data_IF_184030364295
#
_entry.id   IF_184030364295
#
_cell.length_a   1.000
_cell.length_b   1.000
_cell.length_c   1.000
_cell.angle_alpha   90.00
_cell.angle_beta   90.00
_cell.angle_gamma   90.00
#
_symmetry.space_group_name_H-M   'P 1'
#
loop_
_entity.id
_entity.type
_entity.pdbx_description
1 polymer ?
#
# COMPACT_ATOMS: atom_id res chain seq x y z
N UNK A 1 8.15 4.50 54.20
CA UNK A 1 7.71 3.79 53.37
C UNK A 1 7.65 4.49 51.76
N UNK A 2 7.80 3.24 51.15
CA UNK A 2 8.86 2.87 49.96
C UNK A 2 7.96 3.50 48.51
N UNK A 3 8.96 4.52 47.86
CA UNK A 3 8.77 4.96 46.74
C UNK A 3 8.65 4.04 45.79
N UNK A 4 7.74 3.13 44.93
CA UNK A 4 7.52 2.35 43.87
C UNK A 4 7.68 2.97 42.56
N UNK A 5 8.52 2.85 41.92
CA UNK A 5 9.01 2.85 40.56
C UNK A 5 8.11 1.89 39.82
N UNK A 6 6.68 2.36 39.00
CA UNK A 6 6.37 1.56 37.95
C UNK A 6 6.37 1.73 37.06
N UNK A 7 7.31 1.76 35.96
CA UNK A 7 7.68 2.28 34.44
C UNK A 7 7.10 0.18 33.83
N UNK A 8 6.10 0.42 33.28
CA UNK A 8 5.88 -0.60 32.37
C UNK A 8 6.14 -0.02 31.07
N UNK A 9 7.28 -0.86 29.95
CA UNK A 9 7.46 -1.68 29.36
C UNK A 9 6.59 -1.00 27.84
N UNK A 10 7.35 0.21 27.43
CA UNK A 10 7.41 0.08 25.84
C UNK A 10 7.75 -1.24 24.81
N UNK A 11 6.62 -1.54 24.87
CA UNK A 11 5.90 -3.04 23.56
C UNK A 11 6.47 -2.02 22.16
N UNK A 12 7.80 -2.03 22.03
CA UNK A 12 8.30 -2.08 20.64
C UNK A 12 7.86 -3.84 19.49
N UNK A 13 6.83 -3.41 19.26
CA UNK A 13 6.36 -4.10 18.41
C UNK A 13 7.00 -3.89 17.13
N UNK A 14 7.84 -3.75 16.64
CA UNK A 14 8.50 -3.96 15.77
C UNK A 14 8.39 -5.15 14.66
N UNK A 15 7.58 -5.41 14.30
CA UNK A 15 7.11 -6.68 13.57
C UNK A 15 7.80 -6.31 11.97
N UNK A 16 8.64 -6.46 11.86
CA UNK A 16 9.12 -6.06 10.58
C UNK A 16 9.31 -7.71 9.29
N UNK A 17 8.01 -6.91 8.97
CA UNK A 17 7.37 -8.21 7.56
C UNK A 17 8.33 -8.03 6.83
N UNK A 18 9.57 -8.85 6.44
CA UNK A 18 9.93 -8.67 5.16
C UNK A 18 9.18 -8.15 4.02
N UNK A 19 8.87 -7.42 3.82
CA UNK A 19 8.25 -7.04 2.32
C UNK A 19 8.14 -7.66 1.27
N UNK A 20 7.41 -8.73 1.65
CA UNK A 20 7.32 -9.52 0.39
C UNK A 20 6.50 -8.59 -0.55
N UNK A 21 7.41 -7.81 -1.44
CA UNK A 21 6.86 -6.72 -2.55
C UNK A 21 6.15 -7.83 -3.83
N UNK A 22 4.31 -8.28 -3.61
CA UNK A 22 4.13 -8.73 -4.22
C UNK A 22 2.16 -8.25 -3.75
N UNK A 23 1.51 -8.12 -4.91
CA UNK A 23 0.12 -7.93 -4.43
C UNK A 23 -0.74 -8.22 -3.18
N UNK A 24 -0.10 -9.73 -2.58
CA UNK A 24 -0.50 -10.42 -1.67
C UNK A 24 0.26 -9.66 -0.02
N UNK A 25 0.99 -9.08 -0.10
CA UNK A 25 1.03 -8.30 0.99
C UNK A 25 0.27 -6.60 1.29
N UNK A 26 -0.09 -6.21 0.08
CA UNK A 26 -1.11 -5.25 0.16
C UNK A 26 -2.36 -6.18 0.55
N UNK A 27 -3.00 -6.85 0.00
CA UNK A 27 -4.21 -7.76 0.41
C UNK A 27 -4.11 -7.91 1.49
N UNK A 28 -2.90 -8.46 2.28
CA UNK A 28 -3.19 -8.88 3.69
C UNK A 28 -3.15 -7.67 4.78
N UNK A 29 -2.52 -6.74 4.04
CA UNK A 29 -2.39 -5.08 5.25
C UNK A 29 -3.79 -4.84 5.11
N UNK A 30 -4.31 -4.67 3.72
CA UNK A 30 -5.60 -4.02 3.57
C UNK A 30 -6.56 -4.44 4.24
N UNK A 31 -6.90 -5.96 4.16
CA UNK A 31 -7.55 -6.63 5.15
C UNK A 31 -7.61 -7.20 6.43
N UNK A 32 -6.47 -6.57 7.34
CA UNK A 32 -6.39 -6.59 8.83
C UNK A 32 -6.50 -4.51 9.06
N UNK A 33 -6.53 -3.90 8.27
CA UNK A 33 -6.52 -2.41 8.56
C UNK A 33 -8.22 -2.23 9.01
N UNK A 34 -8.97 -1.74 10.22
CA UNK A 34 -9.96 -1.82 10.48
C UNK A 34 -10.60 -0.38 9.50
N UNK A 35 -9.79 0.59 9.26
CA UNK A 35 -10.11 1.64 8.87
C UNK A 35 -9.15 2.75 8.20
N UNK A 36 -9.48 3.61 7.78
CA UNK A 36 -8.79 4.72 6.43
C UNK A 36 -7.07 5.12 7.45
N UNK A 37 -7.73 5.10 8.16
CA UNK A 37 -6.19 5.71 9.18
C UNK A 37 -5.04 4.45 9.05
N UNK A 38 -5.67 3.31 9.36
CA UNK A 38 -4.82 1.88 9.26
C UNK A 38 -4.84 1.51 8.18
N UNK A 39 -5.37 1.61 7.30
CA UNK A 39 -4.97 0.99 5.95
C UNK A 39 -4.45 2.08 4.75
N UNK A 40 -4.11 3.61 5.52
CA UNK A 40 -3.41 4.26 4.49
C UNK A 40 -2.00 3.63 4.53
N UNK A 41 -1.24 3.23 5.73
CA UNK A 41 0.07 2.76 5.90
C UNK A 41 0.45 1.86 4.49
N UNK A 42 -0.44 1.16 4.68
CA UNK A 42 -0.63 -0.16 3.88
C UNK A 42 -0.23 0.21 2.24
N UNK A 43 -0.95 0.92 1.69
CA UNK A 43 -1.09 1.40 0.70
C UNK A 43 0.07 2.09 0.11
N UNK A 44 0.59 3.08 1.37
CA UNK A 44 1.64 3.80 1.09
C UNK A 44 3.31 3.11 0.70
N UNK A 45 3.03 1.28 1.62
CA UNK A 45 4.16 0.66 1.55
C UNK A 45 4.24 -0.26 0.29
N UNK A 46 2.61 -0.57 -0.51
CA UNK A 46 2.05 -1.53 -1.51
C UNK A 46 3.53 -0.53 -2.67
N UNK A 47 2.60 1.19 -2.73
CA UNK A 47 3.15 2.08 -4.22
C UNK A 47 4.77 1.96 -4.10
N UNK A 48 5.27 2.06 -2.66
CA UNK A 48 6.69 2.23 -2.45
C UNK A 48 7.51 0.37 -2.75
N UNK A 49 6.79 -0.16 -2.46
CA UNK A 49 7.44 -1.57 -2.82
C UNK A 49 6.81 -1.92 -4.34
N UNK A 50 5.99 -1.38 -5.02
CA UNK A 50 6.03 -2.12 -6.64
C UNK A 50 6.95 -0.50 -7.39
N UNK A 51 7.44 0.56 -6.90
CA UNK A 51 8.58 0.98 -7.14
C UNK A 51 9.91 0.70 -7.41
N UNK A 52 9.94 0.39 -5.62
CA UNK A 52 11.74 -0.23 -5.56
C UNK A 52 11.76 -1.31 -6.06
N UNK A 53 10.56 -2.49 -6.50
CA UNK A 53 11.09 -4.03 -7.45
C UNK A 53 11.50 -3.67 -8.49
N UNK A 54 10.86 -2.59 -9.37
CA UNK A 54 11.38 -2.17 -10.76
C UNK A 54 12.31 -1.11 -10.73
N UNK A 55 12.80 -0.70 -10.05
CA UNK A 55 13.74 0.75 -10.04
C UNK A 55 15.37 -0.60 -10.48
N UNK A 56 15.65 -1.86 -9.71
CA UNK A 56 16.06 -2.51 -10.01
C UNK A 56 16.39 -2.92 -11.29
N UNK A 57 15.55 -2.89 -11.87
CA UNK A 57 15.69 -3.46 -13.46
C UNK A 57 15.85 -2.26 -14.50
N UNK A 58 17.53 -2.09 -14.55
CA UNK A 58 17.77 -0.81 -15.38
C UNK A 58 17.24 -0.76 -16.62
N UNK A 59 17.23 0.12 -17.53
CA UNK A 59 16.60 0.67 -18.98
C UNK A 59 15.69 1.17 -18.83
N UNK A 60 14.17 0.96 -17.81
CA UNK A 60 12.92 1.43 -18.03
C UNK A 60 12.65 1.98 -16.97
N UNK A 61 13.39 2.19 -15.61
CA UNK A 61 12.88 3.06 -14.91
C UNK A 61 12.45 4.44 -14.81
N UNK A 62 12.92 5.21 -15.83
CA UNK A 62 12.55 6.66 -16.01
C UNK A 62 10.80 6.17 -16.80
N UNK A 63 10.67 5.79 -17.26
CA UNK A 63 9.13 5.36 -18.10
C UNK A 63 8.26 4.84 -17.00
N UNK A 64 8.62 3.84 -16.49
CA UNK A 64 7.59 3.29 -14.90
C UNK A 64 7.56 4.51 -14.02
N UNK A 65 8.75 5.51 -13.97
CA UNK A 65 8.40 6.27 -12.27
C UNK A 65 7.45 7.11 -13.08
N UNK A 66 7.56 7.44 -14.28
CA UNK A 66 6.95 8.63 -15.02
C UNK A 66 5.24 7.94 -14.87
N UNK A 67 5.14 6.46 -15.38
CA UNK A 67 3.77 5.83 -15.20
C UNK A 67 3.24 6.06 -13.95
N UNK A 68 4.05 5.25 -12.70
CA UNK A 68 3.56 5.55 -11.26
C UNK A 68 2.97 6.75 -10.86
N UNK A 69 3.97 8.23 -11.49
CA UNK A 69 3.35 9.15 -10.88
C UNK A 69 1.68 9.56 -11.98
N UNK A 70 1.55 9.72 -13.16
CA UNK A 70 0.45 9.40 -14.06
C UNK A 70 -0.56 9.00 -12.79
N UNK A 71 -0.22 7.30 -12.62
CA UNK A 71 -1.27 6.69 -11.68
C UNK A 71 -1.83 7.09 -10.50
N UNK A 72 -0.76 7.59 -9.61
CA UNK A 72 -1.11 8.33 -8.37
C UNK A 72 -1.75 9.73 -8.69
N UNK A 73 -1.92 10.70 -9.36
CA UNK A 73 -2.74 11.29 -9.87
C UNK A 73 -4.23 11.19 -10.73
N UNK A 74 -4.21 9.74 -11.28
CA UNK A 74 -5.16 9.15 -11.42
C UNK A 74 -6.08 8.55 -10.57
N UNK A 75 -5.52 7.59 -9.66
CA UNK A 75 -5.77 7.59 -8.39
C UNK A 75 -6.20 8.54 -7.83
N UNK A 76 -5.93 9.64 -7.62
CA UNK A 76 -6.62 10.64 -6.22
C UNK A 76 -7.55 10.95 -6.95
N UNK A 77 -7.33 12.01 -8.25
CA UNK A 77 -8.58 12.45 -9.07
C UNK A 77 -9.96 11.79 -9.35
N UNK A 78 -9.45 10.20 -9.95
CA UNK A 78 -11.17 8.99 -9.85
C UNK A 78 -11.33 9.15 -8.39
N UNK A 79 -10.90 9.00 -7.59
CA UNK A 79 -11.63 8.75 -5.80
C UNK A 79 -11.96 9.96 -5.66
N UNK A 80 -11.54 10.71 -5.73
CA UNK A 80 -12.60 12.22 -5.65
C UNK A 80 -13.47 12.33 -6.51
N UNK A 81 -13.92 11.59 -7.63
CA UNK A 81 -15.08 11.83 -7.89
C UNK A 81 -15.91 10.70 -7.79
N UNK A 82 -15.61 9.48 -7.27
CA UNK A 82 -16.13 8.82 -6.60
C UNK A 82 -16.90 8.94 -4.79
N UNK A 83 -15.81 9.82 -4.59
CA UNK A 83 -16.45 10.81 -3.03
C UNK A 83 -17.48 11.82 -3.18
N UNK A 84 -17.66 12.55 -4.47
CA UNK A 84 -18.28 13.28 -4.41
C UNK A 84 -19.98 12.99 -5.17
N UNK A 85 -19.75 11.67 -5.44
CA UNK A 85 -20.80 11.44 -6.29
C UNK A 85 -21.66 10.37 -5.03
N UNK A 86 -21.28 9.79 -4.08
CA UNK A 86 -21.89 9.17 -2.91
C UNK A 86 -22.52 10.10 -2.04
N UNK A 87 -22.62 11.59 -2.72
CA UNK A 87 -23.09 12.82 -1.64
C UNK A 87 -22.32 13.08 -0.07
N UNK A 88 -22.74 13.74 0.28
CA UNK A 88 -21.98 13.98 1.76
C UNK A 88 -22.41 12.90 3.24
N UNK A 89 -22.67 11.59 2.86
CA UNK A 89 -23.39 10.67 3.54
C UNK A 89 -22.33 9.87 4.22
N UNK A 90 -22.59 9.08 5.33
CA UNK A 90 -21.61 8.31 5.80
C UNK A 90 -20.67 7.20 5.44
N UNK A 91 -21.20 7.02 3.66
CA UNK A 91 -20.66 6.08 2.89
C UNK A 91 -19.29 6.68 2.13
N UNK A 92 -19.90 7.69 1.70
CA UNK A 92 -18.93 8.61 0.95
C UNK A 92 -17.11 8.24 1.55
N UNK A 93 -16.76 8.65 2.11
CA UNK A 93 -15.30 8.04 2.89
C UNK A 93 -15.02 6.65 2.66
N UNK A 94 -15.91 5.70 2.97
CA UNK A 94 -15.84 4.81 2.70
C UNK A 94 -16.03 4.04 1.29
N UNK A 95 -16.46 4.54 0.17
CA UNK A 95 -16.88 4.10 -1.12
C UNK A 95 -15.25 4.92 -1.72
N UNK A 96 -14.77 6.40 -1.38
CA UNK A 96 -13.40 6.49 -1.48
C UNK A 96 -12.45 5.36 -1.11
N UNK A 97 -12.44 4.83 0.18
CA UNK A 97 -11.74 4.20 0.43
C UNK A 97 -11.53 2.88 -0.56
N UNK A 98 -12.40 2.20 -1.01
CA UNK A 98 -12.79 1.19 -1.95
C UNK A 98 -12.18 1.51 -2.95
N UNK A 99 -12.41 2.59 -3.60
CA UNK A 99 -12.21 3.09 -5.07
C UNK A 99 -10.19 3.40 -5.09
N UNK A 100 -9.76 3.62 -3.95
CA UNK A 100 -8.51 3.73 -3.54
C UNK A 100 -7.40 2.39 -3.28
N UNK A 101 -8.33 1.11 -3.11
CA UNK A 101 -7.80 -0.14 -2.61
C UNK A 101 -8.13 -0.82 -3.93
N UNK A 102 -9.53 -0.64 -4.34
CA UNK A 102 -9.56 -1.48 -5.83
C UNK A 102 -8.58 -0.98 -6.96
N UNK A 103 -8.12 0.11 -7.11
CA UNK A 103 -7.07 0.82 -8.48
C UNK A 103 -5.63 0.44 -7.92
N UNK A 104 -5.55 0.48 -6.71
CA UNK A 104 -4.00 -0.04 -5.90
C UNK A 104 -3.46 -2.03 -6.57
N UNK A 105 -4.62 -2.74 -6.14
CA UNK A 105 -5.13 -4.15 -6.85
C UNK A 105 -4.61 -4.18 -7.75
N UNK A 106 -5.92 -3.51 -8.80
CA UNK A 106 -5.53 -3.94 -10.54
C UNK A 106 -4.71 -3.40 -10.77
N UNK A 107 -3.61 -2.07 -10.51
CA UNK A 107 -1.97 -1.40 -10.55
C UNK A 107 -1.04 -2.67 -10.12
N UNK A 108 -1.04 -2.95 -9.05
CA UNK A 108 -0.31 -4.23 -8.73
C UNK A 108 -0.47 -5.46 -9.60
N UNK A 109 -1.40 -5.65 -10.15
CA UNK A 109 -1.59 -6.94 -11.18
C UNK A 109 -0.99 -6.89 -12.54
N UNK A 110 -1.21 -5.36 -12.61
CA UNK A 110 -0.90 -5.23 -13.84
C UNK A 110 0.42 -5.12 -14.32
N UNK A 111 1.38 -4.67 -12.93
CA UNK A 111 2.72 -4.68 -12.34
C UNK A 111 3.18 -5.74 -12.67
N UNK A 112 2.71 -7.24 -12.09
CA UNK A 112 3.07 -7.97 -12.07
C UNK A 112 4.20 -8.73 -13.53
N UNK A 113 3.87 -8.84 -14.46
CA UNK A 113 4.40 -9.40 -15.55
C UNK A 113 5.22 -8.69 -16.01
N UNK A 114 5.57 -7.61 -15.58
CA UNK A 114 6.81 -6.62 -15.33
C UNK A 114 7.95 -6.38 -14.28
N UNK A 115 7.71 -7.28 -13.64
CA UNK A 115 8.09 -7.43 -12.34
C UNK A 115 9.20 -8.79 -12.83
N UNK A 116 10.81 -8.55 -12.17
CA UNK A 116 11.72 -9.66 -12.30
C UNK A 116 11.11 -10.54 -12.09
N UNK A 117 11.49 -11.92 -12.72
CA UNK A 117 11.28 -13.30 -12.44
C UNK A 117 12.47 -13.32 -10.56
N UNK A 118 11.38 -14.00 -9.88
CA UNK A 118 12.12 -13.98 -8.30
C UNK A 118 12.82 -15.38 -8.84
N UNK A 119 14.52 -14.99 -8.30
CA UNK A 119 15.32 -16.10 -8.53
C UNK A 119 14.73 -17.09 -8.03
N UNK A 120 14.35 -18.65 -8.59
CA UNK A 120 13.68 -19.75 -7.99
C UNK A 120 14.83 -20.36 -7.21
N UNK A 121 14.48 -20.31 -5.34
CA UNK A 121 15.08 -20.75 -4.54
C UNK A 121 15.88 -22.40 -4.84
N UNK A 122 17.12 -22.14 -5.28
CA UNK A 122 17.53 -23.96 -5.24
C UNK A 122 17.16 -24.42 -4.04
N UNK A 123 16.82 -25.41 -4.24
CA UNK A 123 17.00 -26.61 -2.98
C UNK A 123 18.11 -27.21 -3.10
#
# INVERSE_FOLDING_TARGET
>A
MTRNRSTPVVLVAALLAPALASAGALEHCTRLAPSRVEVTPCLQAGKKAMTDAMLEQGGKVAALKQSQRDFERYLHSHCQVVLRAYDSGTGAAQAQLACEVDLLQQRAELLKPLAPEQPKAKE
#
